data_IF_005776155453
#
_entry.id   IF_005776155453
#
_cell.length_a   1.000
_cell.length_b   1.000
_cell.length_c   1.000
_cell.angle_alpha   90.00
_cell.angle_beta   90.00
_cell.angle_gamma   90.00
#
_symmetry.space_group_name_H-M   'P 1'
#
loop_
_entity.id
_entity.type
_entity.pdbx_description
1 polymer ?
#
# COMPACT_ATOMS: atom_id res chain seq x y z
N UNK A 1 -10.58 -7.20 -22.76
CA UNK A 1 -10.01 -5.73 -22.58
C UNK A 1 -10.16 -5.20 -21.54
N UNK A 2 -8.81 -5.33 -20.59
CA UNK A 2 -8.90 -5.09 -18.95
C UNK A 2 -8.89 -3.31 -19.06
N UNK A 3 -10.00 -3.28 -18.59
CA UNK A 3 -10.09 -1.67 -18.67
C UNK A 3 -8.69 -1.17 -17.80
N UNK A 4 -8.53 -0.21 -18.36
CA UNK A 4 -7.14 1.34 -17.91
C UNK A 4 -8.01 1.60 -16.29
N UNK A 5 -7.52 1.32 -15.37
CA UNK A 5 -7.59 2.03 -13.98
C UNK A 5 -7.74 3.43 -14.42
N UNK A 6 -8.37 4.08 -14.23
CA UNK A 6 -8.48 5.45 -14.97
C UNK A 6 -8.17 5.97 -13.29
N UNK A 7 -6.73 6.81 -13.32
CA UNK A 7 -6.43 7.54 -11.95
C UNK A 7 -7.59 9.01 -11.75
N UNK A 8 -8.41 9.47 -12.94
CA UNK A 8 -9.76 10.08 -12.41
C UNK A 8 -10.29 9.52 -10.99
N UNK A 9 -10.54 8.24 -10.85
CA UNK A 9 -10.94 7.59 -10.01
C UNK A 9 -10.52 7.81 -8.50
N UNK A 10 -9.06 8.19 -8.52
CA UNK A 10 -8.34 8.15 -6.78
C UNK A 10 -9.22 9.71 -5.98
N UNK A 11 -9.34 10.53 -6.18
CA UNK A 11 -10.15 10.90 -5.61
C UNK A 11 -11.48 10.77 -4.82
N UNK A 12 -12.31 10.06 -5.73
CA UNK A 12 -13.59 9.54 -5.42
C UNK A 12 -13.51 8.35 -4.41
N UNK A 13 -12.39 7.59 -4.81
CA UNK A 13 -11.98 6.48 -4.07
C UNK A 13 -11.25 6.77 -2.75
N UNK A 14 -10.51 8.05 -2.49
CA UNK A 14 -9.78 8.77 -1.16
C UNK A 14 -11.24 9.20 -0.43
N UNK A 15 -12.22 9.95 -1.07
CA UNK A 15 -13.37 10.65 -0.20
C UNK A 15 -14.41 9.56 0.32
N UNK A 16 -14.45 7.86 -0.44
CA UNK A 16 -15.47 7.05 0.07
C UNK A 16 -14.92 6.49 0.62
N UNK A 17 -12.86 6.21 0.93
CA UNK A 17 -12.38 5.87 2.44
C UNK A 17 -12.20 6.50 3.45
N UNK A 18 -12.77 7.84 3.20
CA UNK A 18 -12.56 8.76 4.25
C UNK A 18 -13.89 8.81 5.16
N UNK A 19 -14.99 8.64 4.34
CA UNK A 19 -16.52 8.18 4.82
C UNK A 19 -16.70 6.88 5.99
N UNK A 20 -15.87 5.92 5.16
CA UNK A 20 -16.23 4.38 5.76
C UNK A 20 -15.33 4.76 7.08
N UNK A 21 -14.24 5.37 7.48
CA UNK A 21 -13.26 5.26 8.29
C UNK A 21 -14.00 6.38 9.15
N UNK A 22 -14.47 7.10 8.83
CA UNK A 22 -15.11 8.19 9.69
C UNK A 22 -16.38 7.49 10.50
N UNK A 23 -16.98 6.83 9.82
CA UNK A 23 -17.96 6.02 10.45
C UNK A 23 -18.09 5.16 11.52
N UNK A 24 -17.04 4.17 11.26
CA UNK A 24 -16.35 3.14 12.06
C UNK A 24 -15.36 4.11 13.53
N UNK A 25 -15.42 5.32 13.24
CA UNK A 25 -14.34 6.24 13.98
C UNK A 25 -13.33 6.02 14.22
N UNK A 26 -12.19 5.15 12.76
CA UNK A 26 -11.21 4.56 12.66
C UNK A 26 -10.46 5.35 12.17
N UNK A 27 -8.88 5.23 12.28
CA UNK A 27 -7.61 6.04 11.71
C UNK A 27 -6.78 5.10 10.74
N UNK A 28 -6.44 5.27 9.68
CA UNK A 28 -5.78 4.53 8.33
C UNK A 28 -4.47 5.09 8.72
N UNK A 29 -3.30 4.05 8.96
CA UNK A 29 -1.48 4.21 8.62
C UNK A 29 -1.47 3.58 6.92
N UNK A 30 -0.44 3.81 6.32
CA UNK A 30 0.19 3.87 5.11
C UNK A 30 1.66 3.38 4.66
N UNK A 31 1.91 2.09 4.54
CA UNK A 31 3.60 1.51 4.47
C UNK A 31 3.36 1.36 2.65
N UNK A 32 4.52 2.59 2.04
CA UNK A 32 4.92 3.03 0.93
C UNK A 32 6.27 2.57 0.80
N UNK A 33 5.93 1.87 -0.36
CA UNK A 33 7.74 1.58 -1.30
C UNK A 33 7.38 2.14 -2.43
N UNK A 34 7.74 1.56 -3.35
CA UNK A 34 7.50 1.81 -5.19
C UNK A 34 6.55 3.15 -5.74
N UNK A 35 5.65 3.25 -4.93
CA UNK A 35 5.01 4.39 -4.87
C UNK A 35 4.90 5.93 -4.36
N UNK A 36 6.15 5.73 -3.41
CA UNK A 36 6.30 6.99 -2.45
C UNK A 36 6.20 8.19 -1.89
N UNK A 37 4.91 7.69 -1.41
CA UNK A 37 3.84 8.80 -0.66
C UNK A 37 2.61 8.89 -1.82
N UNK A 38 2.66 8.24 -2.76
CA UNK A 38 1.10 8.45 -3.72
C UNK A 38 -0.04 8.41 -2.94
N UNK A 39 -0.11 7.26 -1.91
CA UNK A 39 -1.40 7.08 -1.77
C UNK A 39 -1.68 7.94 -0.30
N UNK A 40 -0.64 8.24 0.19
CA UNK A 40 -0.61 9.30 0.99
C UNK A 40 -1.03 10.60 0.47
N UNK A 41 -0.85 10.70 -0.59
CA UNK A 41 -1.19 11.52 -1.17
C UNK A 41 -2.86 12.00 -1.90
N UNK A 42 -2.79 11.10 -2.26
CA UNK A 42 -4.30 10.51 -2.68
C UNK A 42 -5.50 10.69 -1.46
N UNK A 43 -4.85 10.04 -0.31
CA UNK A 43 -5.88 10.21 0.99
C UNK A 43 -5.95 11.89 1.75
N UNK A 44 -4.52 12.65 1.46
CA UNK A 44 -4.47 13.95 1.95
C UNK A 44 -5.12 14.90 1.03
N UNK A 45 -5.26 14.30 0.17
CA UNK A 45 -6.28 15.48 -1.07
C UNK A 45 -7.73 15.35 -0.71
N UNK A 46 -8.27 14.89 0.45
CA UNK A 46 -9.23 14.76 0.95
C UNK A 46 -9.08 16.21 1.98
N UNK A 47 -10.05 17.48 1.85
CA UNK A 47 -10.25 17.71 3.50
C UNK A 47 -10.80 17.42 4.01
N UNK A 48 -10.04 17.34 5.84
CA UNK A 48 -10.37 16.74 6.74
C UNK A 48 -9.81 15.33 6.84
N UNK A 49 -9.36 15.07 6.19
CA UNK A 49 -8.71 13.32 6.62
C UNK A 49 -7.54 13.46 7.31
N UNK A 50 -6.88 14.55 8.34
CA UNK A 50 -6.25 14.47 9.38
C UNK A 50 -7.44 13.74 10.72
N UNK A 51 -8.73 13.49 10.17
CA UNK A 51 -9.62 13.06 11.22
C UNK A 51 -9.76 11.67 11.29
N UNK A 52 -9.06 10.92 10.05
CA UNK A 52 -9.20 9.40 9.95
C UNK A 52 -7.58 9.16 8.95
N UNK A 53 -6.70 10.06 8.87
CA UNK A 53 -5.57 9.14 8.64
C UNK A 53 -4.33 9.96 9.47
N UNK A 54 -3.35 9.06 10.30
CA UNK A 54 -2.30 9.21 11.03
C UNK A 54 -1.23 9.65 10.07
N UNK A 55 -0.84 8.84 9.67
CA UNK A 55 0.88 8.93 8.76
C UNK A 55 1.11 7.50 7.58
N UNK A 56 1.97 7.82 7.18
CA UNK A 56 2.43 6.98 5.82
C UNK A 56 4.00 7.24 6.14
N UNK A 57 4.32 5.52 6.50
CA UNK A 57 5.74 5.14 5.74
C UNK A 57 5.90 5.51 4.52
N UNK A 58 7.14 6.21 4.01
CA UNK A 58 7.49 5.79 3.01
C UNK A 58 8.92 5.16 3.08
N UNK A 59 9.13 3.80 2.92
CA UNK A 59 9.95 2.79 2.96
C UNK A 59 10.88 2.30 2.18
N UNK A 60 11.65 2.97 1.45
CA UNK A 60 11.64 3.02 -0.09
C UNK A 60 12.71 2.06 0.04
N UNK A 61 13.87 1.96 0.80
CA UNK A 61 15.27 0.91 0.97
C UNK A 61 14.76 -0.43 1.95
N UNK A 62 15.45 -1.49 1.72
CA UNK A 62 15.43 -2.63 2.59
C UNK A 62 15.28 -1.83 4.14
N UNK A 63 16.60 -0.93 4.25
CA UNK A 63 16.97 -0.91 5.61
C UNK A 63 15.73 0.09 6.27
N UNK A 64 15.00 1.34 5.63
CA UNK A 64 14.28 1.80 6.17
C UNK A 64 12.75 0.79 6.11
N UNK A 65 13.18 -0.37 5.59
CA UNK A 65 11.79 -1.05 6.21
C UNK A 65 11.97 -2.28 7.32
N UNK A 66 13.04 -2.31 7.73
CA UNK A 66 13.68 -2.54 8.73
C UNK A 66 13.17 -2.14 10.09
N UNK A 67 14.05 -0.38 9.85
CA UNK A 67 13.89 0.77 11.11
C UNK A 67 12.54 1.02 11.40
N UNK A 68 11.64 1.06 10.40
CA UNK A 68 10.30 1.89 10.40
C UNK A 68 9.47 1.18 10.82
N UNK A 69 9.26 -0.21 10.05
CA UNK A 69 8.15 -0.95 10.40
C UNK A 69 8.72 -2.60 10.51
N UNK A 70 9.58 -2.88 11.55
CA UNK A 70 10.33 -3.91 11.89
C UNK A 70 10.35 -5.03 10.78
N UNK A 71 10.35 -4.75 9.92
CA UNK A 71 10.67 -6.16 8.59
C UNK A 71 11.66 -6.56 9.03
N UNK A 72 11.70 -8.10 9.27
CA UNK A 72 13.10 -9.09 9.25
C UNK A 72 14.48 -8.93 8.40
N UNK A 73 14.77 -8.67 8.00
CA UNK A 73 16.28 -8.98 7.54
C UNK A 73 15.98 -10.43 6.55
N UNK A 74 15.83 -11.24 7.45
CA UNK A 74 15.71 -12.67 7.11
C UNK A 74 14.54 -12.95 6.31
N UNK A 75 13.35 -12.17 6.30
CA UNK A 75 12.23 -12.14 5.19
C UNK A 75 12.48 -11.51 3.75
N UNK A 76 13.47 -10.45 4.22
CA UNK A 76 13.53 -9.47 2.96
C UNK A 76 14.77 -10.81 1.99
N UNK A 77 15.56 -11.54 2.79
CA UNK A 77 16.82 -12.12 2.51
C UNK A 77 15.87 -13.20 1.64
N UNK A 78 14.84 -14.44 2.21
CA UNK A 78 14.35 -15.48 1.71
C UNK A 78 13.52 -15.24 0.29
N UNK A 79 12.90 -13.89 1.12
CA UNK A 79 11.35 -14.10 -0.26
C UNK A 79 11.69 -12.85 -0.81
N UNK A 80 12.81 -11.90 -0.59
CA UNK A 80 13.24 -10.57 -1.77
C UNK A 80 12.27 -9.60 -0.67
N UNK A 81 13.03 -7.99 -1.42
CA UNK A 81 11.67 -7.13 -0.97
C UNK A 81 10.06 -6.90 -1.87
N UNK A 82 10.20 -7.61 -2.92
CA UNK A 82 8.93 -7.62 -3.62
C UNK A 82 8.00 -9.01 -2.97
N UNK A 83 7.27 -8.90 -2.36
CA UNK A 83 6.76 -10.72 -1.67
C UNK A 83 5.76 -9.94 -1.01
N UNK A 84 4.50 -10.91 -0.59
CA UNK A 84 3.47 -11.38 0.08
C UNK A 84 3.81 -10.96 1.28
N UNK A 85 4.79 -11.97 1.90
CA UNK A 85 5.72 -11.54 3.19
C UNK A 85 6.05 -9.95 3.53
N UNK A 86 6.43 -9.50 2.55
CA UNK A 86 7.07 -8.42 2.99
C UNK A 86 6.28 -7.53 3.53
N UNK A 87 5.02 -7.70 2.34
CA UNK A 87 3.90 -6.60 2.21
C UNK A 87 2.68 -7.04 3.51
N UNK A 88 2.69 -8.01 4.11
CA UNK A 88 2.32 -8.63 5.55
C UNK A 88 3.19 -8.10 6.45
N UNK A 89 4.68 -7.89 6.67
CA UNK A 89 5.30 -7.23 7.76
C UNK A 89 5.35 -6.17 7.50
N UNK A 90 5.22 -5.50 6.54
CA UNK A 90 4.65 -4.02 6.19
C UNK A 90 3.82 -3.15 6.47
N UNK A 91 2.57 -4.05 6.15
CA UNK A 91 1.39 -3.57 7.19
C UNK A 91 0.78 -3.99 8.43
N UNK A 92 1.11 -4.75 8.92
CA UNK A 92 1.51 -5.28 10.33
C UNK A 92 2.63 -3.98 11.12
N UNK A 93 3.64 -3.93 10.35
CA UNK A 93 4.83 -3.04 11.32
C UNK A 93 4.01 -1.46 11.29
N UNK A 94 3.14 -0.96 10.06
CA UNK A 94 2.69 0.20 9.89
C UNK A 94 1.43 0.28 11.36
N UNK A 95 1.17 -0.63 11.52
CA UNK A 95 -0.42 -0.86 12.43
C UNK A 95 0.17 -0.61 13.85
N UNK A 96 1.37 -1.60 14.22
CA UNK A 96 1.86 -1.56 15.09
C UNK A 96 2.67 -0.17 15.87
N UNK A 97 3.64 0.36 14.64
CA UNK A 97 4.26 1.62 15.24
C UNK A 97 3.44 3.04 14.39
N UNK A 98 1.98 2.88 14.57
CA UNK A 98 0.95 4.00 14.78
C UNK A 98 0.13 3.54 15.51
N UNK A 99 -0.96 4.83 16.08
CA UNK A 99 -1.86 4.42 16.76
C UNK A 99 -3.21 4.51 15.73
N UNK A 100 -3.38 3.33 15.29
CA UNK A 100 -4.15 3.41 14.07
C UNK A 100 -5.23 1.79 14.15
N UNK A 101 -6.38 1.39 13.27
CA UNK A 101 -7.12 0.51 13.03
C UNK A 101 -6.57 -0.07 12.30
N UNK A 102 -6.31 0.53 11.16
CA UNK A 102 -6.14 -0.75 9.83
C UNK A 102 -4.89 0.11 9.21
N UNK A 103 -3.96 -0.66 8.62
CA UNK A 103 -2.60 -0.28 7.74
C UNK A 103 -2.50 -0.78 6.52
N UNK A 104 -2.32 0.16 5.45
CA UNK A 104 -2.33 -0.59 4.03
C UNK A 104 -0.91 -0.45 3.88
N UNK A 105 -0.42 -1.94 2.99
CA UNK A 105 0.97 -1.47 2.31
C UNK A 105 1.18 -1.95 0.88
N UNK A 106 2.38 -1.85 -0.21
CA UNK A 106 2.79 -1.50 -1.29
C UNK A 106 4.01 -1.90 -1.32
N UNK A 107 4.59 -2.94 -1.95
CA UNK A 107 5.78 -2.62 -2.54
C UNK A 107 5.96 -3.36 -3.77
N UNK A 108 6.65 -3.41 -4.38
CA UNK A 108 6.29 -3.27 -5.72
C UNK A 108 7.40 -3.25 -6.74
N UNK A 109 7.42 -3.99 -7.99
CA UNK A 109 8.44 -3.71 -9.16
C UNK A 109 8.10 -2.44 -10.16
N UNK A 110 8.12 -1.27 -10.18
CA UNK A 110 7.58 -0.08 -11.05
C UNK A 110 8.06 0.07 -12.55
N UNK A 111 9.52 -0.72 -12.52
CA UNK A 111 10.00 -0.75 -13.98
C UNK A 111 10.93 0.85 -14.21
N UNK A 112 11.48 1.03 -14.94
CA UNK A 112 11.42 -0.16 -16.35
C UNK A 112 12.84 -0.99 -16.41
N UNK A 113 13.44 -1.19 -14.86
CA UNK A 113 14.44 -1.86 -14.66
C UNK A 113 14.00 -2.90 -13.28
N UNK A 114 14.33 -3.87 -12.80
CA UNK A 114 14.62 -4.53 -11.64
C UNK A 114 13.26 -6.07 -11.48
N UNK A 115 12.83 -6.22 -12.86
CA UNK A 115 12.50 -6.93 -13.02
C UNK A 115 12.70 -8.78 -13.20
N UNK A 116 12.42 -9.92 -12.89
CA UNK A 116 12.92 -11.25 -12.85
C UNK A 116 11.99 -12.08 -14.01
N UNK A 117 12.47 -12.97 -14.27
CA UNK A 117 11.22 -14.12 -14.54
C UNK A 117 10.24 -14.23 -13.80
N UNK A 118 10.30 -14.67 -12.78
CA UNK A 118 9.43 -15.20 -11.38
C UNK A 118 8.75 -13.69 -10.70
N UNK A 119 9.36 -12.72 -11.26
CA UNK A 119 8.48 -11.54 -10.84
C UNK A 119 8.93 -9.66 -11.80
N UNK A 120 8.02 -10.37 -12.81
CA UNK A 120 8.31 -9.25 -13.92
C UNK A 120 8.53 -7.82 -13.57
N UNK A 121 8.45 -6.52 -14.18
CA UNK A 121 8.14 -5.54 -14.01
C UNK A 121 6.72 -5.63 -14.33
N UNK A 122 6.23 -4.54 -12.96
CA UNK A 122 4.22 -4.58 -12.78
C UNK A 122 4.17 -5.24 -11.79
N UNK A 123 4.92 -6.18 -11.02
CA UNK A 123 4.69 -6.79 -10.09
C UNK A 123 4.41 -6.22 -8.85
N UNK A 124 3.26 -6.13 -8.23
CA UNK A 124 2.99 -5.62 -7.08
C UNK A 124 2.32 -6.56 -5.99
N UNK A 125 2.90 -6.33 -4.74
CA UNK A 125 2.51 -7.20 -3.50
C UNK A 125 2.13 -5.70 -2.77
N UNK A 126 0.53 -6.58 -1.79
CA UNK A 126 -0.68 -5.39 -1.21
C UNK A 126 -0.53 -6.43 -0.07
N UNK A 127 -0.70 -5.67 1.00
CA UNK A 127 -0.78 -5.96 2.20
C UNK A 127 -1.86 -5.13 3.06
N UNK A 128 -2.95 -5.66 4.17
CA UNK A 128 -3.98 -4.51 4.68
C UNK A 128 -4.67 -5.82 5.92
N UNK A 129 -3.65 -4.76 7.02
CA UNK A 129 -3.82 -5.33 8.43
C UNK A 129 -4.93 -4.52 9.05
N UNK A 130 -5.64 -5.26 9.71
CA UNK A 130 -6.89 -5.27 10.74
C UNK A 130 -5.98 -6.02 12.09
N UNK A 131 -5.94 -5.29 13.34
CA UNK A 131 -5.71 -5.81 14.74
C UNK A 131 -4.89 -7.08 14.68
N UNK A 132 -5.41 -8.49 14.22
CA UNK A 132 -4.82 -9.42 14.39
C UNK A 132 -5.23 -10.36 13.00
N UNK A 133 -5.52 -9.83 12.25
CA UNK A 133 -5.26 -10.30 10.89
C UNK A 133 -4.59 -9.69 9.66
N UNK A 134 -3.89 -9.64 9.21
CA UNK A 134 -3.20 -9.68 7.49
C UNK A 134 -3.73 -10.01 6.14
N UNK A 135 -4.51 -9.50 5.11
CA UNK A 135 -4.62 -10.16 3.70
C UNK A 135 -3.42 -9.80 2.99
N UNK A 136 -3.11 -10.76 2.19
CA UNK A 136 -2.11 -10.09 1.02
C UNK A 136 -2.81 -10.71 -0.09
N UNK A 137 -1.84 -10.08 -1.12
CA UNK A 137 -2.68 -10.21 -2.63
C UNK A 137 -1.57 -9.92 -3.71
N UNK A 138 -1.14 -10.19 -4.46
CA UNK A 138 -0.27 -9.94 -5.50
C UNK A 138 -1.10 -9.63 -6.64
N UNK A 139 -0.72 -8.61 -7.75
CA UNK A 139 -0.89 -8.00 -8.54
C UNK A 139 0.03 -7.96 -9.74
N UNK A 140 -0.30 -7.77 -11.02
CA UNK A 140 0.45 -7.37 -12.06
C UNK A 140 0.00 -6.83 -13.15
N UNK A 141 0.49 -5.29 -12.91
CA UNK A 141 0.15 -4.05 -14.22
C UNK A 141 0.89 -4.47 -15.24
N UNK A 142 0.14 -3.56 -16.01
CA UNK A 142 1.28 -3.00 -17.61
C UNK A 142 1.15 -1.74 -17.49
N UNK A 143 2.12 -1.28 -18.12
CA UNK A 143 2.60 0.15 -18.74
C UNK A 143 3.89 0.52 -18.26
N UNK A 144 4.14 2.19 -18.42
CA UNK A 144 5.10 2.45 -18.03
C UNK A 144 5.21 2.54 -16.09
N UNK A 145 6.25 3.12 -16.03
CA UNK A 145 6.53 3.04 -14.67
C UNK A 145 5.54 3.88 -13.84
N UNK A 146 5.18 5.56 -14.15
CA UNK A 146 3.93 6.30 -13.47
C UNK A 146 2.62 5.51 -13.80
N UNK A 147 2.75 5.05 -14.81
CA UNK A 147 1.15 3.48 -14.82
C UNK A 147 0.87 2.95 -14.06
N UNK A 148 2.01 2.17 -13.98
CA UNK A 148 2.32 1.22 -12.99
C UNK A 148 1.63 1.58 -11.11
N UNK A 149 2.91 2.32 -10.76
CA UNK A 149 2.41 3.28 -9.49
C UNK A 149 1.18 3.65 -8.98
N UNK A 150 0.43 4.38 -10.68
CA UNK A 150 -0.98 4.97 -10.08
C UNK A 150 -2.13 4.16 -10.15
N UNK A 151 -1.40 2.47 -11.06
CA UNK A 151 -2.76 1.74 -10.86
C UNK A 151 -2.95 0.73 -9.37
N UNK A 152 -1.25 0.36 -8.94
CA UNK A 152 -1.01 0.03 -7.65
C UNK A 152 -1.61 1.15 -6.51
N UNK A 153 -1.45 2.25 -6.61
CA UNK A 153 -2.37 2.95 -5.40
C UNK A 153 -3.91 3.17 -5.65
N UNK A 154 -4.42 2.93 -7.02
CA UNK A 154 -6.21 2.67 -6.58
C UNK A 154 -6.48 1.21 -6.09
N UNK A 155 -5.17 0.59 -6.89
CA UNK A 155 -5.99 -1.05 -6.19
C UNK A 155 -5.68 -1.12 -4.57
N UNK A 156 -5.04 -0.32 -4.06
CA UNK A 156 -4.86 -0.30 -2.75
C UNK A 156 -5.91 0.55 -1.97
N UNK A 157 -5.98 1.69 -2.15
CA UNK A 157 -7.60 2.38 -2.06
C UNK A 157 -8.58 1.27 -2.36
N UNK A 158 -9.03 0.41 -3.30
CA UNK A 158 -10.10 -0.62 -3.22
C UNK A 158 -10.12 -1.51 -2.02
N UNK A 159 -8.96 -1.93 -1.94
CA UNK A 159 -8.47 -3.14 -1.30
C UNK A 159 -9.46 -3.30 0.33
N UNK A 160 -8.38 -1.66 0.73
CA UNK A 160 -8.41 -0.83 1.81
C UNK A 160 -10.52 -0.75 2.22
N UNK A 161 -11.03 0.23 1.07
CA UNK A 161 -12.49 -0.07 0.88
C UNK A 161 -13.40 -1.32 1.24
N UNK A 162 -12.88 -2.38 0.17
CA UNK A 162 -13.27 -3.69 0.32
C UNK A 162 -13.04 -4.11 1.67
N UNK A 163 -12.31 -4.38 2.57
CA UNK A 163 -11.89 -4.69 3.90
C UNK A 163 -12.58 -4.23 4.98
N UNK A 164 -13.08 -3.34 4.73
CA UNK A 164 -14.05 -1.95 5.48
C UNK A 164 -15.28 -2.27 5.50
N UNK A 165 -16.18 -3.13 4.75
CA UNK A 165 -17.37 -3.15 4.07
C UNK A 165 -17.38 -4.55 4.96
#
# INVERSE_FOLDING_TARGET
MKELVKINQLPHLAAELGVILQEKCWVLALAESCTGGMVAQAVTSVAGSSAWFDRGFVTYSNQAKIDMLDVLAETINTFGAVSEEIAQEMATGALKNSRTHIAGSITGIAGPNGGTAQKPVGTMCFGVALANQCTTITQHFTGNREQVRQQATVFLMQQLIERLK
#
